data_IF_032857803307
#
_entry.id   IF_032857803307
#
_cell.length_a   1.000
_cell.length_b   1.000
_cell.length_c   1.000
_cell.angle_alpha   90.00
_cell.angle_beta   90.00
_cell.angle_gamma   90.00
#
_symmetry.space_group_name_H-M   'P 1'
#
loop_
_entity.id
_entity.type
_entity.pdbx_description
1 polymer ?
#
# COMPACT_ATOMS: atom_id res chain seq x y z
N UNK A 1 -40.90 38.43 -40.26
CA UNK A 1 -40.46 37.32 -40.11
C UNK A 1 -39.33 36.93 -39.45
N UNK A 2 -39.24 35.70 -38.36
CA UNK A 2 -38.00 35.33 -38.20
C UNK A 2 -36.62 35.50 -38.34
N UNK A 3 -35.36 35.35 -37.24
CA UNK A 3 -35.86 34.69 -36.05
C UNK A 3 -34.41 34.61 -35.07
N UNK A 4 -34.50 35.05 -34.14
CA UNK A 4 -33.26 34.88 -32.71
C UNK A 4 -32.89 33.32 -32.89
N UNK A 5 -31.38 33.16 -32.85
CA UNK A 5 -31.09 31.95 -32.52
C UNK A 5 -31.09 32.23 -31.11
N UNK A 6 -31.91 30.23 -30.74
CA UNK A 6 -31.34 30.34 -29.18
C UNK A 6 -30.43 30.43 -28.25
N UNK A 7 -30.74 30.77 -26.85
CA UNK A 7 -29.12 30.76 -26.10
C UNK A 7 -29.06 29.41 -25.84
N UNK A 8 -27.86 28.74 -26.55
CA UNK A 8 -27.23 27.05 -25.82
C UNK A 8 -27.24 27.33 -24.81
N UNK A 9 -28.21 26.81 -23.78
CA UNK A 9 -27.50 26.25 -22.31
C UNK A 9 -26.41 25.51 -22.47
N UNK A 10 -25.27 25.54 -22.37
CA UNK A 10 -24.19 24.90 -21.77
C UNK A 10 -24.82 24.32 -20.41
N UNK A 11 -25.09 23.44 -19.77
CA UNK A 11 -25.34 22.51 -18.81
C UNK A 11 -24.29 22.39 -18.81
N UNK A 12 -23.36 22.87 -18.17
CA UNK A 12 -22.03 22.92 -17.42
C UNK A 12 -22.66 21.38 -16.52
N UNK A 13 -21.83 20.34 -17.15
CA UNK A 13 -21.84 19.63 -16.57
C UNK A 13 -21.01 19.48 -14.99
N UNK A 14 -21.84 19.19 -13.82
CA UNK A 14 -20.82 19.42 -13.08
C UNK A 14 -19.93 18.26 -12.59
N UNK A 15 -18.59 18.05 -12.41
CA UNK A 15 -17.93 16.86 -12.69
C UNK A 15 -18.75 15.94 -11.25
N UNK A 16 -18.94 14.69 -11.91
CA UNK A 16 -19.48 13.08 -11.26
C UNK A 16 -18.17 13.57 -10.13
N UNK A 17 -18.63 13.07 -9.12
CA UNK A 17 -17.85 13.09 -7.95
C UNK A 17 -16.74 12.03 -8.35
N UNK A 18 -15.20 12.34 -8.72
CA UNK A 18 -14.29 11.17 -8.59
C UNK A 18 -14.70 10.55 -7.02
N UNK A 19 -14.85 9.06 -7.48
CA UNK A 19 -14.79 8.22 -6.08
C UNK A 19 -13.71 8.28 -5.25
N UNK A 20 -14.48 8.74 -4.22
CA UNK A 20 -13.31 9.27 -2.93
C UNK A 20 -12.26 8.42 -2.58
N UNK A 21 -10.81 8.68 -3.19
CA UNK A 21 -9.98 8.29 -3.14
C UNK A 21 -10.13 8.28 -1.43
N UNK A 22 -9.66 6.62 -1.20
CA UNK A 22 -9.38 5.66 0.21
C UNK A 22 -8.21 7.22 0.56
N UNK A 23 -8.37 7.27 1.95
CA UNK A 23 -7.00 8.23 2.47
C UNK A 23 -6.12 7.18 2.86
N UNK A 24 -4.86 7.96 3.21
CA UNK A 24 -3.40 6.71 3.50
C UNK A 24 -3.65 6.33 4.74
N UNK A 25 -4.59 7.14 5.84
CA UNK A 25 -4.90 6.19 6.90
C UNK A 25 -5.71 4.84 7.19
N UNK A 26 -6.58 5.09 6.17
CA UNK A 26 -7.77 4.12 5.90
C UNK A 26 -7.14 3.00 5.22
N UNK A 27 -6.19 3.46 4.06
CA UNK A 27 -5.44 2.32 3.68
C UNK A 27 -4.64 1.54 4.42
N UNK A 28 -3.79 2.27 5.20
CA UNK A 28 -2.95 1.38 6.22
C UNK A 28 -3.54 0.98 7.14
N UNK A 29 -4.76 0.98 7.89
CA UNK A 29 -5.47 0.36 8.66
C UNK A 29 -5.94 -0.90 8.02
N UNK A 30 -6.74 -0.69 6.90
CA UNK A 30 -6.89 -1.83 5.81
C UNK A 30 -5.65 -2.89 5.97
N UNK A 31 -4.47 -2.69 5.45
CA UNK A 31 -3.34 -3.84 5.35
C UNK A 31 -2.88 -4.08 6.91
N UNK A 32 -3.39 -3.00 7.99
CA UNK A 32 -2.48 -3.85 9.31
C UNK A 32 -3.86 -4.59 9.62
N UNK A 33 -5.43 -4.52 9.73
CA UNK A 33 -6.09 -5.84 9.38
C UNK A 33 -5.65 -6.79 9.16
N UNK A 34 -5.09 -6.80 7.47
CA UNK A 34 -4.86 -7.91 7.13
C UNK A 34 -3.33 -9.07 7.47
N UNK A 35 -2.72 -8.06 8.06
CA UNK A 35 -1.43 -8.70 8.48
C UNK A 35 -1.35 -9.16 9.93
N UNK A 36 -2.34 -8.73 10.77
CA UNK A 36 -1.95 -8.43 12.09
C UNK A 36 -3.29 -8.44 12.79
N UNK A 37 -3.83 -9.59 13.60
CA UNK A 37 -5.17 -9.54 14.30
C UNK A 37 -4.72 -8.51 15.49
N UNK A 38 -3.57 -8.89 16.08
CA UNK A 38 -3.54 -7.65 17.82
C UNK A 38 -3.07 -6.45 17.54
N UNK A 39 -2.16 -6.02 16.54
CA UNK A 39 -1.83 -5.05 16.80
C UNK A 39 -2.45 -3.76 15.45
N UNK A 40 -3.61 -4.40 14.93
CA UNK A 40 -4.85 -4.15 14.06
C UNK A 40 -6.03 -3.48 15.53
N UNK A 41 -5.48 -3.99 16.30
CA UNK A 41 -6.61 -3.44 17.95
C UNK A 41 -5.88 -2.32 18.73
N UNK A 42 -5.12 -2.51 18.57
CA UNK A 42 -3.73 -2.01 20.38
C UNK A 42 -3.12 -0.39 19.43
N UNK A 43 -2.72 -0.96 17.84
CA UNK A 43 -2.05 0.47 17.31
C UNK A 43 -3.30 1.63 16.92
N UNK A 44 -4.72 1.57 16.99
CA UNK A 44 -5.04 2.39 17.25
C UNK A 44 -5.43 2.87 18.12
N UNK A 45 -5.76 2.91 19.60
CA UNK A 45 -5.54 2.86 20.93
C UNK A 45 -4.78 3.86 20.66
N UNK A 46 -3.56 4.17 20.21
CA UNK A 46 -2.73 5.28 20.50
C UNK A 46 -3.03 6.74 20.09
N UNK A 47 -2.02 7.50 20.71
CA UNK A 47 -2.36 8.89 20.45
C UNK A 47 -2.91 9.01 18.38
N UNK A 48 -3.47 9.93 17.73
CA UNK A 48 -3.66 9.49 16.67
C UNK A 48 -2.29 10.52 15.98
N UNK A 49 -1.64 10.23 16.19
CA UNK A 49 -0.08 10.99 15.43
C UNK A 49 0.98 9.77 15.80
N UNK A 50 0.44 9.16 17.21
CA UNK A 50 1.60 8.06 16.93
C UNK A 50 1.29 6.70 17.02
N UNK A 51 -0.28 6.69 16.17
CA UNK A 51 -1.14 5.62 15.72
C UNK A 51 -0.50 5.11 14.19
N UNK A 52 -0.44 5.88 13.57
CA UNK A 52 -0.15 6.46 11.83
C UNK A 52 1.62 6.10 12.01
N UNK A 53 2.69 6.73 12.63
CA UNK A 53 3.59 6.39 12.98
C UNK A 53 4.13 4.73 13.34
N UNK A 54 3.36 4.54 14.42
CA UNK A 54 3.72 2.83 14.36
C UNK A 54 2.87 1.88 13.51
N UNK A 55 1.94 2.66 12.35
CA UNK A 55 0.91 1.27 11.82
C UNK A 55 1.77 1.69 10.51
N UNK A 56 2.82 2.64 10.26
CA UNK A 56 3.32 2.24 8.95
C UNK A 56 4.92 1.44 9.61
N UNK A 57 5.30 1.89 10.68
CA UNK A 57 6.56 1.29 11.38
C UNK A 57 6.70 -0.71 11.09
N UNK A 58 5.25 -0.44 11.59
CA UNK A 58 4.86 -2.06 12.26
C UNK A 58 4.61 -2.60 10.86
N UNK A 59 3.98 -2.04 9.44
CA UNK A 59 3.70 -2.60 8.35
C UNK A 59 5.43 -2.85 7.12
N UNK A 60 6.03 -1.86 7.87
CA UNK A 60 7.51 -1.76 7.08
C UNK A 60 8.51 -3.36 8.00
N UNK A 61 8.11 -3.11 8.84
CA UNK A 61 8.84 -4.68 9.69
C UNK A 61 8.07 -6.23 8.95
N UNK A 62 6.70 -5.89 9.03
CA UNK A 62 5.80 -7.07 8.48
C UNK A 62 6.57 -7.14 6.56
N UNK A 63 6.87 -6.25 6.14
CA UNK A 63 7.58 -6.86 4.62
C UNK A 63 8.69 -7.43 4.73
N UNK A 64 9.06 -7.18 5.38
CA UNK A 64 10.57 -7.65 6.03
C UNK A 64 10.48 -8.95 6.67
N UNK A 65 9.53 -9.48 7.79
CA UNK A 65 9.32 -10.62 8.25
C UNK A 65 8.89 -11.75 6.58
N UNK A 66 8.01 -11.12 6.05
CA UNK A 66 7.61 -11.53 4.28
C UNK A 66 8.54 -12.55 3.71
N UNK A 67 9.92 -11.37 4.04
CA UNK A 67 11.15 -11.52 3.08
C UNK A 67 11.12 -13.06 3.56
N UNK A 68 11.80 -12.55 5.14
CA UNK A 68 12.61 -13.98 5.65
C UNK A 68 11.83 -15.33 5.75
N UNK A 69 10.20 -15.13 5.96
CA UNK A 69 9.68 -16.40 6.25
C UNK A 69 9.09 -16.88 4.70
N UNK A 70 9.57 -16.44 3.66
CA UNK A 70 9.32 -17.07 2.32
C UNK A 70 10.00 -18.38 2.13
N UNK A 71 9.05 -19.10 1.83
CA UNK A 71 9.30 -19.98 1.00
C UNK A 71 10.36 -20.88 0.33
N UNK A 72 10.70 -21.26 -0.94
CA UNK A 72 10.49 -20.65 -1.96
C UNK A 72 11.50 -19.66 -2.62
N UNK A 73 12.00 -18.74 -1.42
CA UNK A 73 13.23 -17.86 -1.59
C UNK A 73 14.32 -18.20 -1.27
N UNK A 74 15.16 -19.25 -1.53
CA UNK A 74 16.54 -19.29 -1.14
C UNK A 74 17.30 -18.00 0.05
N UNK A 75 17.89 -18.20 0.79
CA UNK A 75 18.73 -17.48 1.84
C UNK A 75 19.20 -16.42 1.02
N UNK A 76 20.20 -16.45 -0.02
CA UNK A 76 20.54 -15.26 -0.97
C UNK A 76 19.46 -14.87 -1.57
N UNK A 77 18.60 -15.35 -2.16
CA UNK A 77 17.57 -14.32 -2.41
C UNK A 77 16.87 -13.24 -1.59
N UNK A 78 16.42 -14.09 -0.40
CA UNK A 78 16.41 -13.60 1.36
C UNK A 78 17.65 -11.99 1.21
N UNK A 79 18.45 -12.59 1.92
CA UNK A 79 19.56 -11.46 1.81
C UNK A 79 19.15 -10.49 0.59
N UNK A 80 19.41 -10.36 -0.61
CA UNK A 80 19.46 -10.15 -1.27
C UNK A 80 18.10 -8.71 -1.32
N UNK A 81 16.88 -9.31 -1.02
CA UNK A 81 15.35 -8.28 -1.07
C UNK A 81 15.60 -8.22 0.09
N UNK A 82 15.97 -8.32 1.03
CA UNK A 82 16.42 -7.52 2.42
C UNK A 82 17.11 -6.18 2.33
N UNK A 83 18.40 -6.88 1.33
CA UNK A 83 19.23 -5.31 1.08
C UNK A 83 18.69 -4.40 0.56
N UNK A 84 18.03 -4.63 -0.85
CA UNK A 84 16.93 -4.12 -1.24
C UNK A 84 15.77 -3.25 -0.73
N UNK A 85 15.41 -3.88 0.26
CA UNK A 85 14.39 -3.11 0.82
C UNK A 85 14.93 -2.01 2.18
N UNK A 86 16.17 -2.28 2.09
CA UNK A 86 16.74 -0.90 2.99
C UNK A 86 17.11 0.19 2.10
N UNK A 87 17.63 -0.28 1.23
CA UNK A 87 17.43 1.06 -0.19
C UNK A 87 16.27 1.47 -0.91
N UNK A 88 14.99 0.79 -0.55
CA UNK A 88 13.54 1.78 -0.31
C UNK A 88 13.55 2.51 0.70
N UNK A 89 13.55 1.74 1.81
CA UNK A 89 13.00 2.75 3.11
C UNK A 89 14.75 3.65 3.22
N UNK A 90 15.52 4.05 2.11
CA UNK A 90 16.70 4.85 2.03
C UNK A 90 16.11 6.18 1.30
N UNK A 91 15.30 5.89 0.24
CA UNK A 91 15.07 6.28 -0.87
C UNK A 91 16.12 5.68 -2.07
N UNK A 92 16.72 5.19 -1.85
CA UNK A 92 17.61 4.79 -3.45
C UNK A 92 17.56 3.54 -3.98
N UNK A 93 16.04 2.74 -4.09
CA UNK A 93 15.48 1.81 -5.19
C UNK A 93 14.33 2.29 -4.75
N UNK A 94 13.50 2.74 -6.15
CA UNK A 94 11.92 2.94 -6.25
C UNK A 94 11.35 1.62 -6.00
N UNK A 95 10.42 1.75 -4.58
CA UNK A 95 9.45 0.83 -3.89
C UNK A 95 8.34 0.19 -5.27
N UNK A 96 8.40 0.23 -6.45
CA UNK A 96 7.22 -0.08 -7.23
C UNK A 96 8.55 -1.09 -7.77
N UNK A 97 9.73 -0.77 -8.69
CA UNK A 97 10.54 -2.05 -8.71
C UNK A 97 11.03 -2.77 -8.09
N UNK A 98 11.08 -2.64 -6.53
CA UNK A 98 10.83 -3.91 -5.30
C UNK A 98 10.13 -4.58 -5.47
N UNK A 99 8.83 -4.11 -5.75
CA UNK A 99 7.20 -4.88 -5.22
C UNK A 99 7.23 -5.67 -6.75
N UNK A 100 7.17 -4.69 -7.95
CA UNK A 100 6.92 -5.61 -9.16
C UNK A 100 8.12 -6.93 -9.23
N UNK A 101 9.08 -6.81 -8.88
CA UNK A 101 10.12 -8.26 -8.65
C UNK A 101 10.51 -9.18 -7.69
N UNK A 102 9.45 -8.28 -6.31
CA UNK A 102 9.72 -9.00 -5.33
C UNK A 102 8.06 -10.33 -5.15
N UNK A 103 6.89 -9.96 -5.92
CA UNK A 103 5.53 -10.03 -5.52
C UNK A 103 5.13 -11.32 -6.50
N UNK A 104 5.86 -11.62 -7.33
CA UNK A 104 5.75 -12.62 -8.64
C UNK A 104 6.50 -13.82 -7.68
N UNK A 105 7.55 -13.73 -6.75
CA UNK A 105 8.12 -15.02 -6.53
C UNK A 105 7.69 -15.10 -5.20
N UNK A 106 6.34 -14.74 -4.79
CA UNK A 106 5.68 -15.10 -3.78
C UNK A 106 4.98 -16.63 -3.46
N UNK A 107 5.15 -17.41 -3.05
CA UNK A 107 4.43 -18.55 -2.76
C UNK A 107 2.85 -18.45 -2.34
N UNK A 108 2.23 -19.83 -3.08
CA UNK A 108 0.81 -19.91 -2.15
C UNK A 108 0.88 -19.87 -0.52
N UNK A 109 1.97 -20.48 -0.46
CA UNK A 109 2.00 -20.30 1.42
C UNK A 109 2.21 -19.33 1.70
N UNK A 110 2.85 -18.12 1.26
CA UNK A 110 2.94 -16.78 1.87
C UNK A 110 1.16 -15.97 2.22
N UNK A 111 0.55 -15.53 3.08
CA UNK A 111 -0.78 -15.29 3.27
C UNK A 111 -0.87 -14.23 2.27
N UNK A 112 -2.35 -14.28 2.12
CA UNK A 112 -2.57 -13.52 0.52
C UNK A 112 -2.55 -12.03 1.08
N UNK A 113 -2.98 -11.78 2.13
CA UNK A 113 -2.34 -10.05 2.78
C UNK A 113 -1.33 -9.66 3.11
N UNK A 114 -0.07 -10.82 3.10
CA UNK A 114 0.98 -10.43 3.02
C UNK A 114 1.56 -10.20 1.34
N UNK A 115 1.34 -11.01 0.76
CA UNK A 115 1.06 -10.96 -0.67
C UNK A 115 0.84 -9.36 -0.80
N UNK A 116 -0.15 -9.23 -1.35
CA UNK A 116 -0.96 -7.68 -1.14
C UNK A 116 0.22 -6.84 -0.58
N UNK A 117 -0.05 -6.74 0.75
CA UNK A 117 1.71 -6.06 1.21
C UNK A 117 2.51 -5.83 0.45
N UNK A 118 2.97 -6.65 -0.14
CA UNK A 118 4.47 -6.20 -0.91
C UNK A 118 4.43 -5.51 -2.08
N UNK A 119 3.05 -5.90 -2.38
CA UNK A 119 2.42 -5.53 -4.03
C UNK A 119 2.62 -3.86 -3.70
N UNK A 120 2.08 -3.54 -2.70
CA UNK A 120 1.13 -2.47 -1.98
C UNK A 120 2.44 -1.48 -1.53
N UNK A 121 3.95 -2.36 -1.37
CA UNK A 121 4.91 -1.33 -1.14
C UNK A 121 4.82 0.11 -1.24
N UNK A 122 4.57 1.02 -2.66
CA UNK A 122 4.83 2.06 -2.77
C UNK A 122 4.08 2.97 -1.98
N UNK A 123 2.72 2.37 -1.12
CA UNK A 123 1.54 3.13 -0.79
C UNK A 123 2.07 3.34 0.94
N UNK A 124 2.87 2.34 1.44
CA UNK A 124 3.26 2.26 3.26
C UNK A 124 4.42 3.41 3.33
#
# INVERSE_FOLDING_TARGET
MSSLPAASADRRRDPEPEPAAVSDNAFQDYLLQGVSRTFALTIPQLPPALARTVGNAYLLCRIVDTIEDEPDLDTARKRRFCERFTGVVAGAVAPEDFAAELHPLLSERTLPAERELIAETPLV
#
